data_IF_851144563814
#
_entry.id   IF_851144563814
#
_cell.length_a   1.000
_cell.length_b   1.000
_cell.length_c   1.000
_cell.angle_alpha   90.00
_cell.angle_beta   90.00
_cell.angle_gamma   90.00
#
_symmetry.space_group_name_H-M   'P 1'
#
loop_
_entity.id
_entity.type
_entity.pdbx_description
1 polymer ?
#
# COMPACT_ATOMS: atom_id res chain seq x y z
N UNK A 1 21.37 -16.15 27.49
CA UNK A 1 20.94 -17.41 26.84
C UNK A 1 20.35 -16.95 25.35
N UNK A 2 21.19 -18.00 24.37
CA UNK A 2 21.70 -18.12 22.52
C UNK A 2 20.48 -18.60 22.28
N UNK A 3 19.31 -18.10 21.36
CA UNK A 3 18.29 -18.04 21.06
C UNK A 3 18.96 -19.11 19.65
N UNK A 4 18.34 -20.34 19.30
CA UNK A 4 18.83 -21.19 18.45
C UNK A 4 17.62 -20.34 17.11
N UNK A 5 18.14 -19.44 16.39
CA UNK A 5 17.23 -19.55 15.44
C UNK A 5 17.36 -20.74 13.96
N UNK A 6 16.27 -21.36 14.14
CA UNK A 6 16.52 -22.88 13.25
C UNK A 6 16.23 -22.00 11.80
N UNK A 7 16.91 -22.43 10.96
CA UNK A 7 16.41 -22.06 9.76
C UNK A 7 14.85 -21.90 9.02
N UNK A 8 14.56 -21.51 8.90
CA UNK A 8 12.87 -21.41 8.27
C UNK A 8 12.55 -22.09 6.61
N UNK A 9 12.03 -23.50 6.81
CA UNK A 9 11.55 -23.72 4.96
C UNK A 9 11.39 -23.14 4.27
N UNK A 10 11.87 -22.88 3.09
CA UNK A 10 11.14 -22.48 1.32
C UNK A 10 9.73 -21.60 1.94
N UNK A 11 8.85 -22.66 1.89
CA UNK A 11 7.60 -22.31 2.07
C UNK A 11 6.93 -21.54 2.91
N UNK A 12 7.68 -21.17 4.25
CA UNK A 12 8.00 -19.56 4.72
C UNK A 12 7.97 -17.86 4.49
N UNK A 13 8.57 -18.35 3.10
CA UNK A 13 8.72 -17.07 2.36
C UNK A 13 7.59 -16.09 2.09
N UNK A 14 7.66 -15.01 2.94
CA UNK A 14 6.08 -14.33 2.26
C UNK A 14 4.91 -14.92 2.70
N UNK A 15 4.80 -16.00 4.06
CA UNK A 15 3.92 -16.30 4.94
C UNK A 15 3.21 -15.20 5.50
N UNK A 16 3.58 -14.90 5.99
CA UNK A 16 3.79 -13.21 6.86
C UNK A 16 3.02 -12.05 6.07
N UNK A 17 3.71 -11.78 4.93
CA UNK A 17 3.11 -10.87 3.90
C UNK A 17 1.98 -11.11 3.13
N UNK A 18 1.94 -12.32 2.85
CA UNK A 18 0.45 -13.48 2.77
C UNK A 18 -0.72 -12.72 3.67
N UNK A 19 -0.20 -13.66 5.36
CA UNK A 19 -1.02 -13.05 6.46
C UNK A 19 -1.36 -11.70 6.35
N UNK A 20 -0.70 -11.31 6.64
CA UNK A 20 -0.79 -9.38 6.70
C UNK A 20 -1.58 -8.98 5.33
N UNK A 21 -1.57 -9.47 3.97
CA UNK A 21 -2.59 -8.82 2.76
C UNK A 21 -3.85 -9.58 3.19
N UNK A 22 -4.03 -10.97 3.34
CA UNK A 22 -5.43 -11.62 3.99
C UNK A 22 -6.23 -11.05 4.84
N UNK A 23 -5.44 -10.63 5.87
CA UNK A 23 -6.38 -10.34 7.20
C UNK A 23 -7.05 -8.88 7.09
N UNK A 24 -6.12 -8.02 6.33
CA UNK A 24 -6.34 -5.90 5.93
C UNK A 24 -7.75 -6.86 4.71
N UNK A 25 -7.36 -7.41 4.09
CA UNK A 25 -8.51 -7.83 3.27
C UNK A 25 -9.73 -8.28 3.35
N UNK A 26 -9.71 -9.09 4.91
CA UNK A 26 -10.55 -9.52 5.65
C UNK A 26 -11.57 -8.31 6.13
N UNK A 27 -10.45 -7.48 6.62
CA UNK A 27 -10.76 -6.15 7.36
C UNK A 27 -11.62 -5.35 6.80
N UNK A 28 -11.00 -5.04 5.32
CA UNK A 28 -11.58 -4.19 4.14
C UNK A 28 -13.18 -4.40 3.58
N UNK A 29 -13.09 -6.04 3.76
CA UNK A 29 -14.46 -6.26 3.60
C UNK A 29 -15.56 -6.49 4.61
N UNK A 30 -15.14 -6.63 5.85
CA UNK A 30 -15.83 -6.29 7.31
C UNK A 30 -16.45 -4.93 7.21
N UNK A 31 -15.49 -4.42 6.71
CA UNK A 31 -15.68 -2.90 7.16
C UNK A 31 -16.85 -2.31 5.78
N UNK A 32 -16.64 -2.88 4.80
CA UNK A 32 -17.30 -2.43 3.23
C UNK A 32 -19.41 -3.26 3.91
N UNK A 33 -19.36 -4.63 4.40
CA UNK A 33 -20.25 -4.84 5.23
C UNK A 33 -20.97 -4.73 5.89
N UNK A 34 -20.37 -3.65 6.67
CA UNK A 34 -20.59 -2.99 8.16
C UNK A 34 -21.19 -1.49 8.01
N UNK A 35 -20.51 -1.38 6.81
CA UNK A 35 -21.03 -0.24 5.99
C UNK A 35 -22.09 -0.16 5.41
N UNK A 36 -22.43 -1.40 4.46
CA UNK A 36 -23.80 -1.85 3.63
C UNK A 36 -24.67 -2.18 5.02
N UNK A 37 -24.70 -2.69 5.88
CA UNK A 37 -25.46 -3.29 6.64
C UNK A 37 -26.13 -1.69 8.01
N UNK A 38 -24.99 -0.99 8.02
CA UNK A 38 -25.49 0.83 8.53
C UNK A 38 -26.37 1.26 7.45
N UNK A 39 -26.24 1.69 6.20
CA UNK A 39 -26.99 2.01 5.19
C UNK A 39 -28.48 1.34 5.28
N UNK A 40 -28.22 0.29 5.77
CA UNK A 40 -29.77 -0.53 5.01
C UNK A 40 -30.68 -0.16 6.33
N UNK A 41 -30.02 -0.22 7.94
CA UNK A 41 -30.73 0.19 8.63
C UNK A 41 -30.79 1.53 9.61
N UNK A 42 -30.40 2.38 8.49
CA UNK A 42 -30.22 4.41 8.92
C UNK A 42 -31.63 4.77 8.01
N UNK A 43 -32.12 4.94 9.16
CA UNK A 43 -33.78 6.35 8.61
C UNK A 43 -33.51 6.62 7.63
N UNK A 44 -32.59 7.66 7.24
CA UNK A 44 -32.56 8.38 6.47
C UNK A 44 -30.79 8.59 6.10
N UNK A 45 -30.45 9.72 5.19
CA UNK A 45 -28.95 9.79 4.68
C UNK A 45 -27.88 10.56 5.80
N UNK A 46 -28.90 10.94 6.74
CA UNK A 46 -28.25 11.96 7.74
C UNK A 46 -28.02 11.01 8.79
N UNK A 47 -29.00 10.41 9.46
CA UNK A 47 -28.61 8.99 10.34
C UNK A 47 -27.75 8.33 9.60
N UNK A 48 -27.83 7.87 8.70
CA UNK A 48 -26.72 6.89 7.93
C UNK A 48 -25.62 7.73 8.21
N UNK A 49 -24.73 8.76 8.07
CA UNK A 49 -23.88 9.84 7.98
C UNK A 49 -23.46 9.65 9.59
N UNK A 50 -24.54 10.08 10.55
CA UNK A 50 -23.91 10.35 11.62
C UNK A 50 -23.80 9.06 12.55
N UNK A 51 -24.47 7.74 11.98
CA UNK A 51 -24.23 6.14 12.57
C UNK A 51 -22.63 5.70 11.98
N UNK A 52 -22.19 6.11 10.57
CA UNK A 52 -20.78 5.61 10.01
C UNK A 52 -19.71 6.65 10.77
N UNK A 53 -20.09 7.75 11.29
CA UNK A 53 -19.01 8.68 11.92
C UNK A 53 -19.25 8.20 12.93
N UNK A 54 -20.12 7.76 14.00
CA UNK A 54 -19.63 7.11 15.31
C UNK A 54 -18.91 6.15 15.44
N UNK A 55 -19.10 5.04 14.61
CA UNK A 55 -18.14 3.46 14.31
C UNK A 55 -16.89 4.32 13.23
N UNK A 56 -16.13 5.21 13.13
CA UNK A 56 -15.40 5.30 12.61
C UNK A 56 -15.37 5.09 11.03
N UNK A 57 -15.99 4.66 10.70
CA UNK A 57 -16.41 4.08 8.68
C UNK A 57 -16.80 5.88 8.26
N UNK A 58 -16.83 5.44 6.72
CA UNK A 58 -16.94 6.10 5.88
C UNK A 58 -17.67 5.60 4.60
N UNK A 59 -19.07 6.34 4.25
CA UNK A 59 -19.77 6.40 3.00
C UNK A 59 -19.07 6.16 2.08
N UNK A 60 -18.98 4.79 1.10
CA UNK A 60 -18.63 5.18 -0.23
C UNK A 60 -19.62 4.93 -0.78
N UNK A 61 -19.64 6.36 -1.61
CA UNK A 61 -21.11 6.80 -2.02
C UNK A 61 -21.51 6.19 -3.58
N UNK A 62 -22.25 5.01 -3.33
CA UNK A 62 -22.87 4.45 -3.77
C UNK A 62 -24.58 4.06 -4.55
N UNK A 63 -24.88 5.45 -5.23
CA UNK A 63 -25.87 5.53 -5.75
C UNK A 63 -25.91 6.66 -6.92
N UNK A 64 -26.23 6.64 -8.53
CA UNK A 64 -26.18 7.34 -9.54
C UNK A 64 -27.78 7.94 -8.96
N UNK A 65 -27.34 9.43 -9.41
CA UNK A 65 -28.76 10.31 -10.06
C UNK A 65 -28.34 11.23 -11.12
N UNK A 66 -29.30 10.89 -12.14
CA UNK A 66 -29.35 11.94 -13.07
C UNK A 66 -30.08 13.09 -13.00
N UNK A 67 -29.53 14.13 -13.34
CA UNK A 67 -30.57 15.59 -13.53
C UNK A 67 -30.50 16.00 -12.21
N UNK A 68 -30.21 16.71 -11.77
CA UNK A 68 -30.57 18.78 -11.33
C UNK A 68 -29.05 19.31 -11.53
N UNK A 69 -29.50 20.48 -12.15
CA UNK A 69 -28.54 21.91 -11.98
C UNK A 69 -28.57 22.42 -10.63
N UNK A 70 -27.23 22.48 -9.86
CA UNK A 70 -27.00 23.45 -8.66
C UNK A 70 -25.89 23.41 -8.79
N UNK A 71 -24.94 24.88 -8.67
CA UNK A 71 -23.11 25.16 -8.44
C UNK A 71 -23.15 24.55 -6.95
N UNK A 72 -22.17 23.73 -6.66
CA UNK A 72 -21.30 23.35 -5.56
C UNK A 72 -20.47 22.25 -5.49
N UNK A 73 -18.93 21.86 -5.77
CA UNK A 73 -18.79 20.68 -6.45
C UNK A 73 -17.70 20.54 -5.14
N UNK A 74 -18.38 18.65 -4.97
CA UNK A 74 -17.66 17.90 -4.41
C UNK A 74 -17.42 16.09 -5.18
N UNK A 75 -17.42 16.43 -6.14
CA UNK A 75 -18.08 15.18 -6.88
C UNK A 75 -15.94 14.78 -7.55
N UNK A 76 -15.18 15.50 -7.21
CA UNK A 76 -13.77 15.24 -7.77
C UNK A 76 -12.70 14.34 -6.59
N UNK A 77 -13.46 14.14 -5.59
CA UNK A 77 -12.22 12.91 -4.64
C UNK A 77 -13.29 11.46 -4.41
N UNK A 78 -13.80 10.96 -5.29
CA UNK A 78 -14.48 9.24 -4.87
C UNK A 78 -14.02 9.09 -6.58
N UNK A 79 -13.84 9.95 -7.56
CA UNK A 79 -12.89 9.34 -8.82
C UNK A 79 -11.64 9.57 -8.72
N UNK A 80 -11.15 10.74 -8.07
CA UNK A 80 -9.50 10.48 -7.44
C UNK A 80 -8.76 9.21 -6.76
N UNK A 81 -9.81 8.55 -5.81
CA UNK A 81 -9.70 7.61 -5.41
C UNK A 81 -9.34 6.58 -6.13
N UNK A 82 -10.51 6.27 -6.80
CA UNK A 82 -10.67 5.36 -7.49
C UNK A 82 -9.44 4.99 -8.86
N UNK A 83 -8.99 6.31 -9.26
CA UNK A 83 -7.90 6.31 -10.56
C UNK A 83 -6.71 5.85 -9.31
N UNK A 84 -6.00 6.58 -8.06
CA UNK A 84 -5.26 6.35 -7.77
C UNK A 84 -4.91 4.87 -6.69
N UNK A 85 -5.97 4.35 -6.56
CA UNK A 85 -5.98 3.07 -6.62
C UNK A 85 -5.71 1.89 -7.84
N UNK A 86 -6.45 2.11 -8.94
CA UNK A 86 -5.84 1.77 -10.44
C UNK A 86 -4.77 2.02 -10.66
N UNK A 87 -4.47 2.92 -10.76
CA UNK A 87 -2.65 3.46 -10.88
C UNK A 87 -1.49 3.10 -10.04
N UNK A 88 -1.85 2.96 -8.71
CA UNK A 88 -1.11 1.94 -7.63
C UNK A 88 -0.61 0.28 -8.21
N UNK A 89 -2.15 -0.14 -8.40
CA UNK A 89 -2.13 -1.60 -8.42
C UNK A 89 -1.37 -1.80 -9.90
N UNK A 90 -1.53 -0.99 -11.09
CA UNK A 90 -0.35 -0.77 -11.84
C UNK A 90 0.74 -0.71 -11.95
N UNK A 91 1.00 0.14 -10.99
CA UNK A 91 2.60 0.46 -10.71
C UNK A 91 3.40 -0.68 -10.11
N UNK A 92 2.57 -1.41 -8.72
CA UNK A 92 2.94 -1.96 -7.86
C UNK A 92 3.33 -3.68 -8.95
N UNK A 93 2.49 -3.63 -10.02
CA UNK A 93 2.59 -4.71 -11.09
C UNK A 93 3.84 -4.53 -11.75
N UNK A 94 3.61 -3.23 -12.24
CA UNK A 94 4.95 -3.33 -12.75
C UNK A 94 6.38 -3.07 -11.91
N UNK A 95 6.37 -2.96 -10.90
CA UNK A 95 7.29 -3.13 -9.77
C UNK A 95 7.84 -4.32 -9.58
N UNK A 96 7.02 -4.80 -9.26
CA UNK A 96 6.85 -6.85 -8.99
C UNK A 96 7.48 -7.30 -9.73
N UNK A 97 7.39 -7.00 -11.34
CA UNK A 97 7.97 -7.78 -12.72
C UNK A 97 9.54 -6.67 -12.54
N UNK A 98 9.82 -6.16 -12.44
CA UNK A 98 10.68 -5.34 -12.77
C UNK A 98 11.98 -6.21 -11.46
N UNK A 99 11.42 -6.38 -10.09
CA UNK A 99 11.81 -6.77 -8.94
C UNK A 99 12.16 -8.10 -9.17
N UNK A 100 11.22 -9.35 -9.84
CA UNK A 100 11.24 -10.48 -10.15
C UNK A 100 10.69 -11.28 -9.23
N UNK A 101 9.53 -10.39 -8.50
CA UNK A 101 8.70 -11.33 -7.27
C UNK A 101 7.43 -11.21 -8.10
N UNK A 102 6.76 -12.60 -7.83
CA UNK A 102 5.14 -13.03 -7.83
C UNK A 102 4.29 -12.01 -7.69
N UNK A 103 3.32 -11.37 -8.73
CA UNK A 103 2.11 -10.65 -8.25
C UNK A 103 1.35 -10.64 -6.62
N UNK A 104 1.08 -12.06 -6.54
CA UNK A 104 0.79 -13.22 -4.92
C UNK A 104 1.32 -12.24 -3.79
N UNK A 105 2.79 -12.00 -4.44
CA UNK A 105 3.67 -11.17 -3.25
C UNK A 105 3.73 -9.93 -2.90
N UNK A 106 2.44 -9.39 -3.35
CA UNK A 106 2.33 -7.61 -3.31
C UNK A 106 0.51 -7.71 -2.71
N UNK A 107 0.48 -6.36 -1.70
CA UNK A 107 -0.84 -5.57 -1.79
C UNK A 107 -0.33 -4.38 -1.59
N UNK A 108 -1.42 -3.70 -1.47
CA UNK A 108 -1.95 -2.01 -0.83
C UNK A 108 -2.72 -1.92 -0.55
N UNK A 109 -3.17 -0.74 0.32
CA UNK A 109 -4.03 -0.29 0.79
C UNK A 109 -4.00 1.38 0.32
N UNK A 110 -4.97 2.05 0.11
CA UNK A 110 -5.79 3.45 0.10
C UNK A 110 -7.02 3.66 1.41
N UNK A 111 -6.07 4.15 2.52
CA UNK A 111 -7.00 4.80 3.42
C UNK A 111 -6.52 6.76 3.43
N UNK A 112 -6.36 6.67 4.62
CA UNK A 112 -5.83 8.29 5.05
C UNK A 112 -4.49 8.31 4.43
N UNK A 113 -4.07 6.97 3.97
CA UNK A 113 -2.54 7.28 3.95
C UNK A 113 -2.46 5.78 2.63
N UNK A 114 -1.88 6.21 1.37
CA UNK A 114 -1.54 5.30 0.39
C UNK A 114 -0.16 4.66 0.84
N UNK A 115 -0.57 2.79 0.83
CA UNK A 115 0.96 2.31 1.39
C UNK A 115 0.92 0.96 0.24
N UNK A 116 1.72 0.60 0.12
CA UNK A 116 2.54 -1.04 -0.71
C UNK A 116 3.50 -1.45 0.20
N UNK A 117 2.98 -3.01 -0.19
CA UNK A 117 4.09 -3.92 0.55
C UNK A 117 4.67 -4.96 -0.99
N UNK A 118 5.85 -5.19 -0.69
CA UNK A 118 6.31 -6.85 -1.69
C UNK A 118 6.98 -7.52 -0.82
N UNK A 119 6.84 -8.64 -0.84
CA UNK A 119 7.90 -9.79 -0.03
C UNK A 119 9.18 -10.22 -0.58
N UNK A 120 10.09 -9.28 -0.13
CA UNK A 120 11.29 -9.69 -0.98
C UNK A 120 12.07 -11.58 -1.01
N UNK A 121 12.15 -12.60 -1.65
CA UNK A 121 11.83 -13.83 -1.50
C UNK A 121 13.77 -14.08 -2.03
N UNK A 122 14.56 -12.63 -1.50
CA UNK A 122 16.51 -12.97 -1.58
C UNK A 122 16.47 -12.75 -0.16
N UNK A 123 17.50 -13.88 0.46
CA UNK A 123 18.14 -13.86 1.55
C UNK A 123 18.81 -12.64 1.51
N UNK A 124 18.88 -11.56 2.79
CA UNK A 124 19.95 -10.69 3.37
C UNK A 124 21.50 -11.59 3.50
N UNK A 125 22.13 -11.46 2.89
CA UNK A 125 23.81 -11.87 3.84
C UNK A 125 24.36 -11.33 4.71
N UNK A 126 24.09 -10.26 5.04
CA UNK A 126 24.43 -9.65 6.35
C UNK A 126 23.38 -10.08 7.94
N UNK A 127 22.26 -10.52 7.42
CA UNK A 127 21.47 -11.10 8.10
C UNK A 127 20.49 -12.68 7.90
N UNK A 128 21.17 -13.53 7.27
CA UNK A 128 20.46 -14.59 6.51
C UNK A 128 19.16 -15.59 7.11
N UNK A 129 18.70 -14.86 7.98
CA UNK A 129 17.51 -15.45 9.00
C UNK A 129 16.39 -14.79 8.80
N UNK A 130 16.53 -13.03 8.60
CA UNK A 130 15.37 -12.14 8.07
C UNK A 130 15.38 -12.19 6.92
N UNK A 131 14.27 -12.16 6.24
CA UNK A 131 13.45 -12.16 5.50
C UNK A 131 13.25 -10.38 5.05
N UNK A 132 13.58 -10.26 4.14
CA UNK A 132 13.23 -8.60 3.85
C UNK A 132 11.70 -8.05 3.18
N UNK A 133 11.51 -7.36 3.15
CA UNK A 133 10.04 -6.61 2.55
C UNK A 133 10.60 -5.28 1.59
N UNK A 134 9.67 -5.01 0.82
CA UNK A 134 10.10 -3.88 0.00
C UNK A 134 8.51 -3.13 0.36
N UNK A 135 8.55 -1.84 1.06
CA UNK A 135 7.83 -1.19 1.20
C UNK A 135 7.69 -0.15 1.02
N UNK A 136 6.36 0.51 0.67
CA UNK A 136 5.71 2.37 -0.07
C UNK A 136 4.67 3.04 0.59
N UNK A 137 5.38 4.42 0.94
CA UNK A 137 4.45 5.25 1.55
C UNK A 137 4.36 6.13 0.48
N UNK A 138 3.09 6.88 0.07
CA UNK A 138 2.71 8.40 -0.39
C UNK A 138 3.86 9.48 0.57
N UNK A 139 3.83 9.32 1.38
CA UNK A 139 4.98 9.90 2.46
C UNK A 139 6.50 9.50 2.14
N UNK A 140 6.86 8.52 2.29
CA UNK A 140 8.44 8.32 2.63
C UNK A 140 8.70 7.62 0.95
N UNK A 141 7.93 6.65 0.33
CA UNK A 141 8.85 6.51 -0.55
C UNK A 141 8.97 5.30 -0.37
N UNK A 142 10.11 4.52 -1.31
CA UNK A 142 10.34 2.94 -1.54
C UNK A 142 11.33 2.82 0.06
N UNK A 143 11.20 1.82 0.67
CA UNK A 143 11.70 1.06 1.67
C UNK A 143 12.08 -0.19 1.92
N UNK A 144 13.47 -0.61 1.95
CA UNK A 144 13.56 -1.94 2.57
C UNK A 144 13.99 -1.97 3.74
N UNK A 145 12.95 -3.02 4.62
CA UNK A 145 12.91 -3.23 5.33
C UNK A 145 12.98 -4.58 5.96
N UNK A 146 13.39 -5.20 6.80
CA UNK A 146 13.21 -7.09 7.68
C UNK A 146 11.79 -7.38 7.85
N UNK A 147 11.29 -8.29 7.49
CA UNK A 147 10.05 -9.22 7.57
C UNK A 147 9.81 -9.36 9.40
N UNK A 148 8.58 -8.37 9.61
CA UNK A 148 8.52 -8.32 11.42
C UNK A 148 7.35 -8.92 11.31
N UNK A 149 7.17 -9.63 12.30
CA UNK A 149 5.67 -9.53 12.70
C UNK A 149 4.58 -8.70 13.05
N UNK A 150 3.35 -8.75 12.94
CA UNK A 150 2.62 -7.79 12.53
C UNK A 150 2.41 -7.29 14.40
N UNK A 151 2.88 -5.53 14.53
CA UNK A 151 2.35 -4.70 15.55
C UNK A 151 4.32 -4.64 15.88
N UNK A 152 4.75 -5.18 15.24
CA UNK A 152 6.14 -5.01 15.34
C UNK A 152 6.72 -3.64 15.12
N UNK A 153 7.99 -3.23 15.44
CA UNK A 153 8.31 -1.75 14.78
C UNK A 153 9.29 -2.06 13.55
N UNK A 154 8.99 -1.77 11.94
CA UNK A 154 9.72 -1.60 10.79
C UNK A 154 11.32 -1.17 11.20
N UNK A 155 12.05 -2.61 11.28
CA UNK A 155 13.56 -2.29 11.16
C UNK A 155 14.04 -1.79 9.53
N UNK A 156 14.30 -0.60 9.44
CA UNK A 156 14.55 -0.04 8.47
C UNK A 156 16.13 -0.15 7.95
N UNK A 157 16.24 -0.84 6.58
CA UNK A 157 17.47 -1.32 6.07
C UNK A 157 17.58 -0.26 5.55
N UNK A 158 17.13 0.24 4.33
CA UNK A 158 17.63 1.25 3.47
C UNK A 158 16.52 2.15 2.87
N UNK A 159 16.66 3.34 2.64
CA UNK A 159 15.85 4.06 1.49
C UNK A 159 15.90 4.50 0.50
N UNK A 160 15.04 4.37 -0.78
CA UNK A 160 15.49 5.05 -1.84
C UNK A 160 15.24 6.63 -1.87
N UNK A 161 16.27 6.90 -2.04
CA UNK A 161 16.28 8.77 -1.77
C UNK A 161 15.79 9.32 -3.53
N UNK A 162 15.86 10.62 -3.24
CA UNK A 162 14.87 11.17 -4.58
C UNK A 162 13.86 12.07 -3.82
N UNK A 163 13.36 12.72 -5.08
CA UNK A 163 11.98 13.92 -5.03
C UNK A 163 10.90 13.19 -5.60
N UNK A 164 11.05 11.73 -6.26
CA UNK A 164 9.66 11.22 -6.63
C UNK A 164 9.40 9.84 -5.73
N UNK A 165 7.95 10.08 -5.36
CA UNK A 165 7.38 9.08 -4.53
C UNK A 165 7.02 7.84 -5.41
N UNK A 166 6.71 7.96 -6.41
CA UNK A 166 6.63 6.81 -7.53
C UNK A 166 7.61 7.03 -8.65
N UNK A 167 9.20 6.39 -8.38
CA UNK A 167 10.25 6.29 -9.73
C UNK A 167 10.04 5.65 -10.51
N UNK A 168 11.04 5.66 -11.81
CA UNK A 168 10.45 3.98 -12.62
C UNK A 168 10.84 2.76 -12.02
N UNK A 169 9.81 1.59 -12.00
CA UNK A 169 10.19 0.50 -11.99
C UNK A 169 11.78 -0.10 -11.86
N UNK A 170 12.20 0.24 -12.61
CA UNK A 170 13.30 -0.23 -12.92
C UNK A 170 15.05 0.38 -12.10
N UNK A 171 14.35 1.52 -11.67
CA UNK A 171 15.42 2.08 -10.57
C UNK A 171 14.95 1.97 -8.82
N UNK A 172 13.39 1.48 -8.62
CA UNK A 172 13.32 0.65 -7.66
C UNK A 172 14.07 -0.98 -7.79
N UNK A 173 13.95 -1.96 -8.63
CA UNK A 173 14.66 -2.62 -8.94
C UNK A 173 15.99 -3.08 -8.57
N UNK A 174 16.56 -1.50 -9.24
CA UNK A 174 18.31 -1.53 -9.15
C UNK A 174 18.39 -0.87 -7.54
N UNK A 175 17.80 -0.68 -6.98
CA UNK A 175 17.80 -0.35 -5.66
C UNK A 175 17.70 -1.26 -4.53
N UNK A 176 16.87 -2.24 -4.96
CA UNK A 176 16.89 -3.76 -3.85
C UNK A 176 17.89 -4.44 -4.70
N UNK A 177 18.20 -4.40 -5.74
CA UNK A 177 19.70 -5.49 -6.05
C UNK A 177 20.63 -4.60 -4.82
N UNK A 178 20.73 -3.33 -4.98
CA UNK A 178 21.84 -2.86 -4.36
C UNK A 178 22.04 -3.08 -2.98
N UNK A 179 20.88 -2.93 -2.68
CA UNK A 179 20.70 -2.88 -0.90
C UNK A 179 21.17 -4.60 -0.94
N UNK A 180 20.76 -5.57 -1.51
CA UNK A 180 20.92 -7.23 -0.74
C UNK A 180 22.47 -7.21 -1.49
N UNK A 181 22.98 -6.78 -2.44
CA UNK A 181 24.39 -6.80 -2.59
C UNK A 181 25.01 -5.87 -0.97
N UNK A 182 24.61 -5.48 -0.60
CA UNK A 182 24.96 -4.73 0.80
C UNK A 182 25.94 -3.38 0.20
N UNK A 183 25.54 -2.52 -0.91
CA UNK A 183 25.75 -1.28 -1.35
C UNK A 183 25.30 -0.13 0.04
N UNK A 184 25.72 0.70 -0.15
CA UNK A 184 25.59 1.87 0.94
C UNK A 184 24.43 2.45 0.68
N UNK A 185 23.43 2.33 0.88
CA UNK A 185 22.09 3.16 0.96
C UNK A 185 21.57 4.15 2.03
N UNK A 186 20.36 5.40 1.91
CA UNK A 186 20.56 5.80 3.03
C UNK A 186 19.31 5.22 3.46
N UNK A 187 19.40 6.03 5.19
CA UNK A 187 18.74 4.48 6.31
C UNK A 187 17.21 6.22 6.38
N UNK A 188 17.74 7.43 6.23
CA UNK A 188 16.56 8.48 6.31
C UNK A 188 15.15 8.64 5.33
N UNK A 189 14.42 7.85 5.51
CA UNK A 189 13.16 8.15 4.11
C UNK A 189 13.29 9.60 3.90
N UNK A 190 12.83 10.18 3.15
CA UNK A 190 12.63 11.11 2.14
C UNK A 190 11.25 11.46 2.85
N UNK A 191 10.76 12.62 2.71
CA UNK A 191 9.46 13.26 3.39
C UNK A 191 8.56 13.88 2.23
N UNK A 192 7.90 13.28 2.04
CA UNK A 192 6.60 14.05 0.55
C UNK A 192 5.42 14.60 1.18
N UNK A 193 4.83 15.84 0.45
CA UNK A 193 3.53 16.35 0.71
C UNK A 193 2.14 15.19 0.64
N UNK A 194 1.10 15.24 1.38
CA UNK A 194 0.47 13.97 0.77
C UNK A 194 -1.30 14.83 1.15
N UNK A 195 -1.31 15.88 1.49
CA UNK A 195 -3.08 16.34 1.91
C UNK A 195 -3.41 16.76 0.41
N UNK A 196 -2.53 17.70 0.16
CA UNK A 196 -2.70 18.41 -1.49
C UNK A 196 -2.15 17.55 -3.02
N UNK A 197 -1.78 16.24 -2.40
CA UNK A 197 -1.13 15.53 -4.04
C UNK A 197 -1.92 14.33 -3.99
N UNK A 198 -2.94 13.34 -4.20
CA UNK A 198 -3.20 12.58 -4.09
C UNK A 198 -3.75 12.32 -5.89
N UNK A 199 -4.12 13.60 -5.77
CA UNK A 199 -4.70 13.50 -7.77
C UNK A 199 -3.75 13.60 -8.27
N UNK A 200 -2.64 14.39 -8.09
CA UNK A 200 -1.44 14.09 -9.10
C UNK A 200 -0.50 12.88 -8.78
N UNK A 201 -0.68 12.53 -7.94
CA UNK A 201 -0.28 11.12 -7.28
C UNK A 201 -0.69 10.03 -8.38
N UNK A 202 -2.05 10.15 -8.15
CA UNK A 202 -2.87 9.13 -9.53
C UNK A 202 -2.54 9.74 -10.59
N UNK A 203 -2.67 10.98 -10.97
CA UNK A 203 -2.21 11.50 -12.32
C UNK A 203 -0.86 10.48 -12.57
N UNK A 204 0.09 10.98 -11.82
CA UNK A 204 1.22 10.05 -12.26
C UNK A 204 1.63 8.55 -12.23
N UNK A 205 0.57 8.12 -11.50
CA UNK A 205 0.58 6.88 -11.88
C UNK A 205 -0.77 6.24 -12.89
N UNK A 206 -1.03 6.91 -13.82
CA UNK A 206 -1.86 7.54 -14.57
C UNK A 206 -0.89 6.42 -16.16
N UNK A 207 -0.01 6.32 -16.17
CA UNK A 207 1.22 6.04 -17.22
C UNK A 207 1.28 3.89 -17.04
N UNK A 208 1.26 3.37 -15.93
CA UNK A 208 1.14 2.65 -15.28
C UNK A 208 -0.43 1.68 -16.18
N UNK A 209 -1.28 2.12 -16.12
CA UNK A 209 -2.83 1.70 -16.14
C UNK A 209 -2.74 1.23 -18.00
N UNK A 210 -2.28 1.67 -18.46
CA UNK A 210 -2.27 1.52 -20.28
C UNK A 210 -0.71 -0.02 -20.30
N UNK A 211 -0.29 0.11 -19.70
CA UNK A 211 0.77 -1.23 -19.54
C UNK A 211 0.61 -2.62 -18.75
N UNK A 212 -0.04 -2.55 -18.08
CA UNK A 212 -0.82 -3.54 -17.15
C UNK A 212 -1.34 -5.02 -17.61
#
# INVERSE_FOLDING_TARGET
MSQARRRRPREAQGRLARARAAERSAETIRRTEAVRTVAEHAVDADDCQQLLAMLGLQAVDGRRNLTSTGTDSPDTTVDGTAALQRGLAAYLHAVAAAVGVPSEGTSFEVSDTATAYLALTRRWPQRPNDDLMLVWSERNGWIVSVETDPGEETIVVACLGGTDPVPDPRAVARFVTDVIAGFQAERTPPKFPTDENRHHLAERLVRYVASS
#
